data_IF_125971419311
#
_entry.id   IF_125971419311
#
_cell.length_a   1.000
_cell.length_b   1.000
_cell.length_c   1.000
_cell.angle_alpha   90.00
_cell.angle_beta   90.00
_cell.angle_gamma   90.00
#
_symmetry.space_group_name_H-M   'P 1'
#
loop_
_entity.id
_entity.type
_entity.pdbx_description
1 polymer ?
#
# COMPACT_ATOMS: atom_id res chain seq x y z
N UNK A 1 15.10 16.76 14.57
CA UNK A 1 14.31 16.16 12.96
C UNK A 1 13.42 14.84 13.20
N UNK A 2 12.46 14.57 13.99
CA UNK A 2 11.85 13.13 14.19
C UNK A 2 10.83 13.45 14.73
N UNK A 3 9.90 13.53 13.73
CA UNK A 3 8.43 14.16 14.23
C UNK A 3 7.11 13.91 12.57
N UNK A 4 7.44 12.60 12.12
CA UNK A 4 6.86 12.27 10.62
C UNK A 4 6.65 10.82 10.33
N UNK A 5 7.04 10.36 11.36
CA UNK A 5 6.91 8.61 11.42
C UNK A 5 5.80 7.96 12.13
N UNK A 6 5.11 8.91 12.70
CA UNK A 6 4.31 8.34 14.05
C UNK A 6 2.58 8.03 13.52
N UNK A 7 2.35 8.18 12.23
CA UNK A 7 0.92 8.77 11.92
C UNK A 7 0.21 7.63 11.46
N UNK A 8 -0.07 6.68 11.45
CA UNK A 8 -0.89 5.63 10.87
C UNK A 8 -1.57 4.19 11.73
N UNK A 9 -2.01 4.28 12.69
CA UNK A 9 -2.18 3.30 13.40
C UNK A 9 -3.73 3.44 14.19
N UNK A 10 -4.88 4.12 13.40
CA UNK A 10 -6.37 4.71 13.67
C UNK A 10 -6.80 4.04 15.03
N UNK A 11 -7.63 5.38 15.68
CA UNK A 11 -8.02 6.19 15.39
C UNK A 11 -9.20 7.01 16.51
N UNK A 12 -10.18 7.84 16.78
CA UNK A 12 -10.74 9.14 15.84
C UNK A 12 -10.65 10.29 16.30
N UNK A 13 -11.01 11.08 15.22
CA UNK A 13 -11.57 12.58 15.17
C UNK A 13 -10.99 13.48 15.32
N UNK A 14 -11.26 14.35 13.86
CA UNK A 14 -10.93 15.83 14.10
C UNK A 14 -10.58 16.62 15.00
N UNK A 15 -9.26 16.83 14.21
CA UNK A 15 -8.17 18.45 14.24
C UNK A 15 -8.38 18.95 13.18
N UNK A 16 -8.86 20.49 12.67
CA UNK A 16 -8.55 21.36 11.32
C UNK A 16 -7.24 21.46 11.57
N UNK A 17 -6.87 21.14 9.94
CA UNK A 17 -5.17 21.53 9.93
C UNK A 17 -4.80 23.15 10.46
N UNK A 18 -3.84 23.37 10.48
CA UNK A 18 -3.39 24.85 10.37
C UNK A 18 -2.60 24.92 8.99
N UNK A 19 -3.02 26.43 8.80
CA UNK A 19 -2.63 26.75 7.00
C UNK A 19 -1.34 27.45 7.18
N UNK A 20 -0.53 26.86 5.91
CA UNK A 20 0.55 26.98 5.50
C UNK A 20 0.24 28.18 4.42
N UNK A 21 1.16 29.33 4.46
CA UNK A 21 0.89 30.67 3.22
C UNK A 21 1.38 30.13 2.03
N UNK A 22 1.10 29.27 1.35
CA UNK A 22 1.79 28.74 -0.19
C UNK A 22 0.17 29.58 -0.98
N UNK A 23 0.87 31.07 -1.66
CA UNK A 23 0.50 31.76 -3.00
C UNK A 23 0.79 32.09 -3.79
N UNK A 24 1.21 30.24 -4.27
CA UNK A 24 1.06 30.18 -5.71
C UNK A 24 -0.65 30.50 -6.60
N UNK A 25 -0.28 30.51 -7.61
CA UNK A 25 -1.84 30.59 -8.33
C UNK A 25 -2.31 28.86 -8.63
N UNK A 26 -3.80 28.88 -8.18
CA UNK A 26 -4.09 27.38 -8.12
C UNK A 26 -3.88 26.79 -9.50
N UNK A 27 -3.52 25.31 -9.81
CA UNK A 27 -3.04 25.09 -11.18
C UNK A 27 -4.26 24.88 -11.67
N UNK A 28 -4.49 25.13 -12.68
CA UNK A 28 -5.60 25.06 -13.49
C UNK A 28 -6.45 23.49 -13.58
N UNK A 29 -7.57 23.09 -13.03
CA UNK A 29 -8.23 22.05 -13.11
C UNK A 29 -8.19 21.45 -14.03
N UNK A 30 -7.37 20.02 -14.20
CA UNK A 30 -7.34 19.36 -15.81
C UNK A 30 -8.75 18.75 -15.64
N UNK A 31 -9.87 19.41 -15.67
CA UNK A 31 -11.23 19.02 -16.22
C UNK A 31 -10.85 18.14 -17.15
N UNK A 32 -10.63 16.59 -17.33
CA UNK A 32 -11.40 15.87 -18.58
C UNK A 32 -12.26 14.96 -17.84
N UNK A 33 -13.44 15.11 -18.93
CA UNK A 33 -14.31 14.56 -18.86
C UNK A 33 -14.50 13.02 -18.32
N UNK A 34 -13.50 12.24 -18.84
CA UNK A 34 -13.15 11.26 -18.68
C UNK A 34 -12.09 10.79 -17.67
N UNK A 35 -12.34 9.96 -16.94
CA UNK A 35 -11.48 9.22 -15.55
C UNK A 35 -11.20 7.93 -15.97
N UNK A 36 -9.55 7.83 -15.54
CA UNK A 36 -9.29 6.11 -15.33
C UNK A 36 -9.09 5.22 -14.54
N UNK A 37 -10.00 4.08 -14.59
CA UNK A 37 -10.21 3.38 -13.35
C UNK A 37 -9.49 1.71 -13.07
N UNK A 38 -9.30 1.84 -12.13
CA UNK A 38 -8.29 0.14 -12.12
C UNK A 38 -9.60 -0.62 -11.42
N UNK A 39 -9.95 -1.81 -12.25
CA UNK A 39 -10.85 -2.65 -12.13
C UNK A 39 -10.39 -4.26 -11.97
N UNK A 40 -10.86 -4.77 -11.64
CA UNK A 40 -10.36 -6.62 -11.38
C UNK A 40 -11.69 -7.94 -11.81
N UNK A 41 -10.80 -8.58 -12.25
CA UNK A 41 -12.42 -9.82 -12.62
C UNK A 41 -11.69 -10.78 -12.54
N UNK A 42 -12.57 -12.08 -12.77
CA UNK A 42 -11.72 -13.34 -12.43
C UNK A 42 -11.15 -13.90 -13.86
N UNK A 43 -10.23 -14.72 -13.64
CA UNK A 43 -9.73 -15.53 -14.92
C UNK A 43 -10.49 -15.20 -16.58
N UNK A 44 -12.02 -15.72 -16.59
CA UNK A 44 -13.05 -15.81 -16.97
C UNK A 44 -13.75 -14.53 -17.35
N UNK A 45 -13.39 -13.48 -16.49
CA UNK A 45 -13.55 -12.39 -16.86
C UNK A 45 -15.01 -11.69 -16.18
N UNK A 46 -15.67 -12.92 -15.51
CA UNK A 46 -16.81 -12.58 -14.68
C UNK A 46 -16.24 -11.47 -13.48
N UNK A 47 -17.36 -11.39 -12.93
CA UNK A 47 -17.02 -10.86 -11.04
C UNK A 47 -17.98 -11.29 -9.96
N UNK A 48 -18.14 -10.80 -8.90
CA UNK A 48 -19.11 -11.29 -7.49
C UNK A 48 -19.77 -10.62 -7.67
N UNK A 49 -20.01 -9.40 -8.51
CA UNK A 49 -21.53 -8.88 -8.94
C UNK A 49 -22.16 -9.08 -9.84
N UNK A 50 -22.11 -9.99 -10.08
CA UNK A 50 -22.88 -11.19 -11.26
C UNK A 50 -22.97 -10.01 -12.70
N UNK A 51 -21.89 -9.56 -13.06
CA UNK A 51 -21.66 -8.77 -14.41
C UNK A 51 -19.78 -9.50 -14.84
N UNK A 52 -19.97 -10.00 -15.84
CA UNK A 52 -19.08 -10.00 -16.59
C UNK A 52 -18.62 -9.29 -17.67
N UNK A 53 -16.84 -8.80 -17.53
CA UNK A 53 -16.43 -8.06 -18.46
C UNK A 53 -16.01 -8.19 -19.95
N UNK A 54 -16.58 -7.02 -21.03
CA UNK A 54 -16.40 -7.46 -22.40
C UNK A 54 -14.50 -7.46 -22.63
N UNK A 55 -14.40 -7.53 -23.69
CA UNK A 55 -13.70 -7.59 -24.77
C UNK A 55 -12.57 -6.30 -24.64
N UNK A 56 -11.22 -6.26 -24.86
CA UNK A 56 -10.48 -4.93 -25.04
C UNK A 56 -10.93 -4.25 -26.40
N UNK A 57 -11.56 -2.78 -25.56
CA UNK A 57 -11.78 -1.79 -26.80
C UNK A 57 -13.57 -1.60 -26.42
N UNK A 58 -14.33 -2.93 -26.04
CA UNK A 58 -15.27 -2.88 -26.02
C UNK A 58 -15.57 -1.91 -24.75
N UNK A 59 -17.00 -1.73 -24.35
CA UNK A 59 -17.52 -0.90 -22.87
C UNK A 59 -18.62 -2.14 -22.49
N UNK A 60 -18.58 -1.90 -21.56
CA UNK A 60 -19.21 -2.94 -19.90
C UNK A 60 -20.37 -1.69 -19.67
N UNK A 61 -21.84 -1.94 -19.60
CA UNK A 61 -22.92 -1.09 -18.62
C UNK A 61 -22.95 -2.10 -17.72
N UNK A 62 -23.81 -1.63 -16.53
CA UNK A 62 -23.82 -2.19 -15.20
C UNK A 62 -25.50 -3.01 -15.21
N UNK A 63 -25.37 -4.36 -15.23
CA UNK A 63 -26.64 -4.29 -15.17
C UNK A 63 -28.16 -4.20 -14.35
N UNK A 64 -27.53 -3.60 -13.54
CA UNK A 64 -28.16 -2.65 -12.40
C UNK A 64 -27.23 -1.35 -12.27
N UNK A 65 -28.28 -0.51 -12.26
CA UNK A 65 -27.50 1.04 -11.76
C UNK A 65 -28.45 1.99 -10.80
N UNK A 66 -28.22 2.26 -9.88
CA UNK A 66 -29.03 3.56 -9.36
C UNK A 66 -27.74 4.42 -9.02
N UNK A 67 -27.95 6.06 -8.93
CA UNK A 67 -26.69 6.74 -8.85
C UNK A 67 -26.96 7.34 -7.01
N UNK A 68 -26.52 6.20 -6.22
CA UNK A 68 -26.52 5.96 -4.54
C UNK A 68 -25.21 4.65 -4.34
N UNK A 69 -25.10 5.55 -3.05
CA UNK A 69 -23.76 4.09 -2.76
C UNK A 69 -24.34 3.17 -2.69
N UNK A 70 -25.48 2.41 -2.65
CA UNK A 70 -25.92 0.92 -2.05
C UNK A 70 -25.68 0.07 -3.33
N UNK A 71 -26.51 0.31 -4.38
CA UNK A 71 -27.22 -0.84 -5.33
C UNK A 71 -26.27 -0.52 -6.68
N UNK A 72 -25.84 -1.68 -7.41
CA UNK A 72 -25.42 -1.98 -8.65
C UNK A 72 -24.27 -0.79 -8.76
N UNK A 73 -24.00 -0.82 -9.86
CA UNK A 73 -22.73 -0.63 -10.80
C UNK A 73 -21.54 -1.44 -10.51
N UNK A 74 -20.96 -0.79 -11.74
CA UNK A 74 -19.08 -1.48 -12.16
C UNK A 74 -18.29 -1.30 -11.03
N UNK A 75 -17.26 -1.67 -11.21
CA UNK A 75 -16.00 -1.77 -9.91
C UNK A 75 -15.01 -1.16 -10.32
N UNK A 76 -14.71 -0.61 -9.28
CA UNK A 76 -12.77 0.13 -9.56
C UNK A 76 -12.09 0.68 -8.24
N UNK A 77 -11.27 1.35 -8.69
CA UNK A 77 -10.47 2.28 -8.04
C UNK A 77 -10.42 3.16 -8.79
N UNK A 78 -10.69 4.77 -8.64
CA UNK A 78 -10.37 6.02 -9.32
C UNK A 78 -9.12 6.44 -9.48
N UNK A 79 -8.24 6.13 -10.69
CA UNK A 79 -7.07 6.51 -10.66
C UNK A 79 -6.25 5.66 -9.84
N UNK A 80 -6.69 4.21 -9.95
CA UNK A 80 -6.17 3.24 -9.12
C UNK A 80 -5.66 3.54 -8.19
N UNK A 81 -6.12 4.36 -6.94
CA UNK A 81 -5.98 4.38 -5.62
C UNK A 81 -6.89 3.94 -4.66
N UNK A 82 -6.88 3.42 -3.59
CA UNK A 82 -7.80 3.55 -2.51
C UNK A 82 -7.82 1.97 -1.76
N UNK A 83 -9.03 1.69 -0.96
CA UNK A 83 -8.51 0.52 -0.34
C UNK A 83 -8.69 -0.94 -0.80
N UNK A 84 -7.60 -1.59 -0.97
CA UNK A 84 -7.24 -2.81 -2.14
C UNK A 84 -7.86 -4.19 -1.31
N UNK A 85 -8.57 -4.24 -0.29
CA UNK A 85 -9.36 -5.15 -0.01
C UNK A 85 -10.95 -5.61 -0.31
N UNK A 86 -11.16 -3.89 -0.73
CA UNK A 86 -12.78 -3.96 -1.42
C UNK A 86 -12.92 -4.31 -2.77
N UNK A 87 -11.21 -4.75 -3.29
CA UNK A 87 -11.23 -5.33 -4.98
C UNK A 87 -11.98 -6.85 -4.68
N UNK A 88 -13.31 -6.65 -5.58
CA UNK A 88 -14.33 -7.76 -5.85
C UNK A 88 -13.31 -9.17 -6.84
N UNK A 89 -12.17 -9.30 -6.96
CA UNK A 89 -11.34 -10.35 -7.98
C UNK A 89 -9.76 -10.15 -7.31
N UNK A 90 -9.17 -10.74 -6.60
CA UNK A 90 -7.78 -10.43 -5.87
C UNK A 90 -7.15 -11.78 -6.31
N UNK A 91 -7.77 -12.92 -6.84
CA UNK A 91 -6.89 -14.10 -6.47
C UNK A 91 -5.76 -13.68 -7.85
N UNK A 92 -4.61 -15.27 -7.30
CA UNK A 92 -3.64 -15.37 -8.22
C UNK A 92 -3.99 -15.21 -9.74
N UNK A 93 -4.58 -15.77 -10.33
CA UNK A 93 -5.25 -15.82 -11.85
C UNK A 93 -6.32 -14.46 -12.22
N UNK A 94 -6.94 -13.54 -11.30
CA UNK A 94 -7.78 -12.88 -11.56
C UNK A 94 -6.84 -11.73 -12.68
N UNK A 95 -7.86 -11.16 -13.55
CA UNK A 95 -7.53 -10.26 -14.75
C UNK A 95 -7.36 -8.82 -14.19
N UNK A 96 -6.63 -8.11 -14.37
CA UNK A 96 -6.91 -6.29 -13.91
C UNK A 96 -6.84 -5.87 -14.80
N UNK A 97 -7.95 -4.72 -15.02
CA UNK A 97 -8.21 -3.68 -16.26
C UNK A 97 -8.15 -2.20 -15.84
N UNK A 98 -7.70 -1.44 -16.82
CA UNK A 98 -7.98 0.16 -17.00
C UNK A 98 -8.92 -0.17 -17.78
N UNK A 99 -10.00 0.91 -16.73
CA UNK A 99 -11.77 1.58 -17.70
C UNK A 99 -11.56 2.97 -17.72
N UNK A 100 -12.20 3.26 -18.67
CA UNK A 100 -12.50 4.57 -18.93
C UNK A 100 -14.02 4.79 -18.62
N UNK A 101 -14.32 5.60 -17.98
CA UNK A 101 -15.80 6.37 -17.70
C UNK A 101 -16.01 7.47 -17.36
N UNK A 102 -16.97 8.10 -17.51
CA UNK A 102 -17.37 9.52 -17.51
C UNK A 102 -17.54 9.89 -15.75
N UNK A 103 -16.51 10.96 -15.77
CA UNK A 103 -16.53 11.29 -14.37
C UNK A 103 -17.37 11.84 -13.64
N UNK A 104 -18.30 12.54 -14.35
CA UNK A 104 -19.57 12.88 -13.82
C UNK A 104 -20.67 11.69 -12.87
N UNK A 105 -20.67 10.27 -13.01
CA UNK A 105 -20.99 9.55 -12.88
C UNK A 105 -20.42 8.25 -12.00
N UNK A 106 -19.25 8.70 -11.79
CA UNK A 106 -18.45 7.91 -10.64
C UNK A 106 -18.92 7.94 -8.93
N UNK A 107 -18.95 7.15 -8.47
CA UNK A 107 -19.65 7.71 -7.27
C UNK A 107 -18.21 7.09 -6.66
N UNK A 108 -17.86 7.36 -5.72
CA UNK A 108 -16.29 7.34 -4.97
C UNK A 108 -17.44 7.13 -3.43
N UNK A 109 -16.96 5.62 -2.94
CA UNK A 109 -17.10 5.83 -1.20
C UNK A 109 -16.07 4.18 -0.93
N UNK A 110 -15.69 4.50 0.59
CA UNK A 110 -14.95 3.76 1.15
C UNK A 110 -13.72 2.91 0.65
N UNK A 111 -13.26 4.22 -0.04
CA UNK A 111 -11.56 3.66 -0.61
C UNK A 111 -11.57 2.82 -2.29
N UNK A 112 -13.22 2.94 -2.40
CA UNK A 112 -13.47 2.52 -4.33
C UNK A 112 -14.65 3.46 -4.69
N UNK A 113 -14.87 2.99 -5.82
CA UNK A 113 -15.72 3.69 -6.00
C UNK A 113 -16.87 2.90 -7.24
N UNK A 114 -18.06 3.32 -7.89
CA UNK A 114 -18.79 2.63 -8.71
C UNK A 114 -19.41 3.44 -9.79
N UNK A 115 -19.96 2.84 -11.10
CA UNK A 115 -19.87 3.85 -12.01
C UNK A 115 -21.10 3.35 -13.09
N UNK A 116 -21.84 3.86 -14.26
CA UNK A 116 -22.90 2.90 -14.80
C UNK A 116 -22.24 2.15 -16.00
N UNK A 117 -20.99 2.75 -16.59
CA UNK A 117 -20.35 2.39 -18.16
C UNK A 117 -18.95 2.52 -18.10
N UNK A 118 -18.76 1.59 -18.65
CA UNK A 118 -17.33 2.11 -18.91
C UNK A 118 -16.38 1.25 -20.33
N UNK A 119 -15.55 2.26 -20.84
CA UNK A 119 -14.70 1.61 -22.07
C UNK A 119 -13.46 0.05 -21.44
N UNK A 120 -12.82 -0.68 -21.83
CA UNK A 120 -11.96 -1.01 -21.48
C UNK A 120 -10.92 -0.90 -22.03
N UNK A 121 -9.83 -0.28 -21.42
CA UNK A 121 -8.42 0.46 -22.32
C UNK A 121 -7.85 -0.60 -22.25
N UNK A 122 -7.68 -1.85 -20.75
CA UNK A 122 -6.23 -2.65 -21.26
C UNK A 122 -7.10 -3.62 -20.07
N UNK A 123 -6.92 -5.28 -20.41
CA UNK A 123 -6.64 -6.37 -19.77
C UNK A 123 -5.04 -6.89 -19.66
N UNK A 124 -4.98 -7.78 -18.05
CA UNK A 124 -3.58 -8.10 -18.27
C UNK A 124 -3.07 -8.52 -16.64
N UNK A 125 -2.24 -8.60 -16.24
CA UNK A 125 -1.72 -8.78 -15.02
C UNK A 125 -1.42 -7.40 -14.28
N UNK A 126 -1.51 -7.30 -12.82
CA UNK A 126 -1.73 -6.10 -11.93
C UNK A 126 -0.90 -5.30 -12.33
N UNK A 127 0.38 -5.63 -12.38
CA UNK A 127 1.99 -4.30 -12.42
C UNK A 127 1.58 -3.48 -13.75
N UNK A 128 1.05 -4.52 -14.90
CA UNK A 128 1.33 -3.81 -16.52
C UNK A 128 -0.48 -2.92 -16.01
N UNK A 129 -1.25 -3.55 -15.70
CA UNK A 129 -2.79 -2.26 -15.28
C UNK A 129 -2.29 -1.11 -14.82
N UNK A 130 -1.11 -1.21 -13.57
CA UNK A 130 -0.92 -0.06 -12.79
C UNK A 130 0.27 0.92 -14.19
N UNK A 131 1.32 0.12 -14.74
CA UNK A 131 1.85 0.91 -15.65
C UNK A 131 1.08 1.80 -16.79
N UNK A 132 0.27 0.53 -17.06
CA UNK A 132 -0.93 1.69 -18.21
C UNK A 132 -1.37 2.50 -17.38
N UNK A 133 -2.40 2.77 -16.39
CA UNK A 133 -2.88 3.37 -16.07
C UNK A 133 -1.87 4.83 -15.63
N UNK A 134 -0.95 4.61 -15.04
CA UNK A 134 -0.19 5.61 -14.42
C UNK A 134 0.53 6.40 -15.76
N UNK A 135 0.39 5.60 -17.03
CA UNK A 135 0.60 6.53 -18.16
C UNK A 135 -0.05 7.11 -18.67
N UNK A 136 -1.23 6.85 -18.80
CA UNK A 136 -2.39 7.07 -19.48
C UNK A 136 -3.27 8.37 -18.64
N UNK A 137 -3.03 7.71 -16.93
CA UNK A 137 -4.06 8.95 -16.27
C UNK A 137 -3.05 9.69 -15.49
N UNK A 138 -2.61 11.13 -15.94
CA UNK A 138 -2.00 11.80 -15.22
C UNK A 138 -1.86 12.54 -13.59
N UNK A 139 -3.48 12.06 -13.24
CA UNK A 139 -3.71 12.31 -12.22
C UNK A 139 -3.76 10.80 -10.94
N UNK A 140 -2.97 9.96 -11.40
CA UNK A 140 -3.00 9.00 -10.82
C UNK A 140 -1.08 9.28 -10.55
N UNK A 141 -0.55 9.75 -11.16
CA UNK A 141 1.31 9.76 -11.03
C UNK A 141 1.21 10.23 -9.23
N UNK A 142 0.08 11.18 -9.36
CA UNK A 142 0.92 11.61 -7.62
C UNK A 142 0.31 10.91 -6.22
N UNK A 143 -0.52 9.50 -6.79
CA UNK A 143 -1.35 8.51 -5.76
C UNK A 143 -0.42 7.52 -5.97
N UNK A 144 -1.00 7.01 -4.41
CA UNK A 144 -0.16 5.37 -4.39
C UNK A 144 -0.90 4.47 -4.93
N UNK A 145 -0.88 3.87 -6.00
CA UNK A 145 -1.21 3.07 -7.29
C UNK A 145 -1.04 2.29 -6.64
N UNK A 146 -2.39 1.41 -6.24
CA UNK A 146 -2.27 -0.26 -6.17
C UNK A 146 -2.22 -1.06 -7.71
N UNK A 147 -0.83 -1.89 -7.07
CA UNK A 147 -0.30 -2.29 -8.09
C UNK A 147 1.51 -2.14 -8.67
N UNK A 148 1.41 -0.67 -8.41
CA UNK A 148 2.47 0.09 -8.79
C UNK A 148 4.00 -0.67 -8.53
N UNK A 149 4.93 -0.31 -8.93
CA UNK A 149 6.71 -0.83 -9.05
C UNK A 149 7.38 0.65 -8.90
N UNK A 150 7.50 1.15 -7.84
CA UNK A 150 8.68 2.77 -8.23
C UNK A 150 10.11 2.39 -7.70
N UNK A 151 10.86 2.80 -8.68
CA UNK A 151 11.71 2.68 -8.14
C UNK A 151 12.32 4.26 -8.17
N UNK A 152 13.05 5.44 -7.28
CA UNK A 152 13.76 6.76 -7.14
C UNK A 152 15.09 6.61 -6.31
N UNK A 153 16.29 7.07 -7.17
CA UNK A 153 17.42 7.48 -6.44
C UNK A 153 17.90 7.34 -4.83
N UNK A 154 18.72 8.42 -4.46
CA UNK A 154 19.01 9.08 -3.48
C UNK A 154 18.51 10.09 -2.81
N UNK A 155 17.75 9.98 -1.71
CA UNK A 155 17.61 10.97 -0.92
C UNK A 155 16.30 11.05 -1.21
N UNK A 156 15.61 10.46 -1.85
CA UNK A 156 14.02 10.36 -2.91
C UNK A 156 13.12 9.75 -2.12
N UNK A 157 11.98 10.07 -2.49
CA UNK A 157 10.59 9.03 -1.50
C UNK A 157 10.29 8.33 -2.87
N UNK A 158 9.67 7.10 -2.48
CA UNK A 158 8.72 6.27 -3.25
C UNK A 158 7.85 6.12 -2.59
N UNK A 159 6.63 6.25 -2.95
CA UNK A 159 5.01 6.00 -2.58
C UNK A 159 4.58 5.30 -3.06
N UNK A 160 3.93 3.91 -3.14
CA UNK A 160 3.19 3.02 -3.63
C UNK A 160 2.01 2.33 -3.38
N UNK A 161 0.77 1.95 -3.47
CA UNK A 161 -0.34 1.25 -3.36
C UNK A 161 -0.27 -0.16 -2.53
N UNK A 162 -1.64 -0.51 -2.04
CA UNK A 162 -1.28 -2.08 -1.50
C UNK A 162 -1.53 -3.07 -3.18
N UNK A 163 -1.16 -4.06 -2.79
CA UNK A 163 0.52 -4.48 -2.73
C UNK A 163 0.63 -3.94 -4.26
N UNK A 164 2.12 -3.21 -3.68
CA UNK A 164 3.18 -2.48 -4.63
C UNK A 164 4.64 -2.83 -3.91
N UNK A 165 5.66 -2.08 -4.88
CA UNK A 165 7.44 -2.31 -4.43
C UNK A 165 7.43 -0.73 -4.74
N UNK A 166 7.93 -0.05 -3.39
CA UNK A 166 8.75 0.84 -3.50
C UNK A 166 10.00 0.90 -3.59
N UNK A 167 10.83 1.43 -4.06
CA UNK A 167 12.17 1.37 -4.03
C UNK A 167 13.36 2.75 -4.02
N UNK A 168 13.91 3.16 -2.63
CA UNK A 168 15.00 4.51 -2.95
C UNK A 168 15.89 4.05 -2.78
N UNK A 169 16.84 5.06 -2.98
CA UNK A 169 19.02 5.20 -2.78
C UNK A 169 19.00 4.84 -1.51
N UNK A 170 19.98 5.58 -1.11
CA UNK A 170 20.88 5.92 0.05
C UNK A 170 20.12 6.81 0.24
N UNK A 171 19.97 7.09 1.74
CA UNK A 171 19.31 8.16 2.40
C UNK A 171 17.81 8.57 2.43
N UNK A 172 17.23 7.50 1.32
CA UNK A 172 15.66 7.87 0.80
C UNK A 172 14.34 6.87 1.66
N UNK A 173 13.30 7.38 1.53
CA UNK A 173 12.51 6.79 1.84
C UNK A 173 11.38 6.04 0.90
N UNK A 174 11.20 4.66 1.34
CA UNK A 174 10.13 3.89 0.39
C UNK A 174 9.14 3.46 1.51
N UNK A 175 8.16 3.71 0.75
CA UNK A 175 6.17 3.41 1.32
C UNK A 175 5.72 2.44 0.74
N UNK A 176 5.20 1.51 0.85
CA UNK A 176 4.47 0.79 -0.06
C UNK A 176 3.40 0.14 0.79
N UNK A 177 2.08 -0.10 0.66
CA UNK A 177 0.70 -0.66 1.32
C UNK A 177 0.81 -2.01 2.12
N UNK A 178 -0.52 -2.09 2.45
CA UNK A 178 -0.74 -3.62 2.46
C UNK A 178 -0.11 -4.57 1.64
N UNK A 179 0.69 -5.55 2.28
CA UNK A 179 1.17 -6.83 1.51
C UNK A 179 1.80 -6.25 0.07
N UNK A 180 2.50 -5.23 0.54
CA UNK A 180 3.39 -4.28 -0.11
C UNK A 180 5.47 -4.68 0.38
N UNK A 181 6.28 -3.90 -0.79
CA UNK A 181 7.53 -3.95 -0.40
C UNK A 181 7.89 -3.26 -0.48
N UNK A 182 9.04 -2.65 0.55
CA UNK A 182 9.56 -1.30 0.22
C UNK A 182 11.16 -1.54 0.86
N UNK A 183 12.00 -0.83 -0.20
CA UNK A 183 13.50 -1.02 -0.26
C UNK A 183 14.32 -0.04 -0.30
N UNK A 184 15.50 0.57 0.84
CA UNK A 184 16.00 1.77 0.75
C UNK A 184 17.24 1.17 0.75
N UNK A 185 18.32 1.79 0.55
CA UNK A 185 19.85 1.94 0.62
C UNK A 185 20.27 2.50 2.69
N UNK A 186 21.40 2.52 2.44
CA UNK A 186 22.08 2.92 3.31
C UNK A 186 21.22 3.95 4.19
N UNK A 187 21.25 4.29 5.87
CA UNK A 187 20.51 5.20 5.90
C UNK A 187 18.94 5.62 6.03
N UNK A 188 18.39 4.86 4.92
CA UNK A 188 16.83 5.08 4.34
C UNK A 188 16.06 4.42 5.43
N UNK A 189 14.73 4.84 5.33
CA UNK A 189 13.62 4.49 5.65
C UNK A 189 12.70 3.60 4.69
N UNK A 190 12.78 2.09 5.36
CA UNK A 190 11.78 1.55 4.70
C UNK A 190 10.64 1.41 5.27
N UNK A 191 9.06 1.41 4.71
CA UNK A 191 7.69 1.16 5.65
C UNK A 191 6.76 0.39 4.73
N UNK A 192 6.08 -0.22 5.62
CA UNK A 192 5.57 -1.30 4.38
C UNK A 192 3.62 -1.27 5.59
N UNK A 193 2.68 -2.03 5.27
CA UNK A 193 1.61 -2.11 5.86
C UNK A 193 1.13 -3.54 6.75
N UNK A 194 0.22 -4.34 6.83
CA UNK A 194 -0.24 -5.33 7.06
C UNK A 194 0.30 -6.11 6.08
N UNK A 195 1.13 -6.90 6.55
CA UNK A 195 1.93 -8.25 5.49
C UNK A 195 2.79 -8.23 4.86
N UNK A 196 3.48 -7.05 5.14
CA UNK A 196 4.61 -5.85 4.38
C UNK A 196 5.71 -6.97 4.49
N UNK A 197 6.96 -6.50 3.32
CA UNK A 197 7.97 -6.62 3.69
C UNK A 197 8.78 -5.04 3.53
N UNK A 198 9.30 -4.79 4.55
CA UNK A 198 10.50 -3.52 4.88
C UNK A 198 12.36 -4.11 4.55
N UNK A 199 12.78 -3.44 3.84
CA UNK A 199 14.27 -3.80 4.04
C UNK A 199 14.50 -2.44 4.42
N UNK A 200 15.93 -2.37 4.58
CA UNK A 200 17.07 -1.39 4.79
C UNK A 200 18.23 -1.75 4.64
N UNK A 201 19.30 -0.60 4.12
CA UNK A 201 20.61 -0.85 4.36
C UNK A 201 21.27 -0.52 6.41
N UNK A 202 22.14 -0.80 5.44
CA UNK A 202 23.58 -0.22 7.02
C UNK A 202 23.02 1.20 7.53
N UNK A 203 22.58 1.24 8.96
CA UNK A 203 21.98 2.39 9.82
C UNK A 203 20.65 2.65 8.83
N UNK A 204 19.90 1.61 8.76
CA UNK A 204 18.68 1.92 8.10
C UNK A 204 17.59 2.10 8.97
N UNK A 205 16.75 1.68 8.84
CA UNK A 205 15.24 1.86 9.16
C UNK A 205 14.00 0.99 8.72
N UNK A 206 13.60 -0.20 8.79
CA UNK A 206 12.67 -0.73 8.43
C UNK A 206 11.73 -0.91 9.45
N UNK A 207 10.24 -0.84 8.59
CA UNK A 207 9.01 -0.74 9.78
C UNK A 207 7.86 -1.46 9.07
N UNK A 208 7.59 -2.49 9.64
CA UNK A 208 6.46 -3.40 9.07
C UNK A 208 5.03 -3.58 9.89
N UNK A 209 3.75 -4.03 8.98
CA UNK A 209 3.05 -4.08 9.95
C UNK A 209 2.55 -5.47 10.72
N UNK A 210 1.51 -5.87 11.56
CA UNK A 210 1.00 -7.06 11.62
C UNK A 210 1.34 -7.66 10.58
N UNK A 211 1.95 -8.98 11.09
CA UNK A 211 2.37 -10.10 9.97
C UNK A 211 3.49 -10.07 9.70
N UNK A 212 4.12 -8.41 9.24
CA UNK A 212 5.21 -8.01 8.42
C UNK A 212 6.55 -8.84 8.51
N UNK A 213 7.40 -8.60 7.54
CA UNK A 213 8.78 -8.79 8.04
C UNK A 213 9.41 -7.27 7.70
N UNK A 214 9.83 -6.91 8.92
CA UNK A 214 11.11 -5.83 8.75
C UNK A 214 12.57 -6.52 8.77
N UNK A 215 13.78 -6.65 8.17
CA UNK A 215 15.12 -6.71 8.09
C UNK A 215 15.56 -5.37 7.95
N UNK A 216 17.05 -5.07 8.44
CA UNK A 216 18.13 -4.29 8.47
C UNK A 216 19.32 -4.56 8.53
N UNK A 217 20.43 -4.41 7.73
CA UNK A 217 22.00 -4.65 8.16
C UNK A 217 22.64 -4.23 9.59
N UNK A 218 23.74 -3.63 9.58
CA UNK A 218 24.30 -3.72 10.65
C UNK A 218 23.83 -2.08 10.97
N UNK A 219 24.09 -2.13 12.23
CA UNK A 219 23.51 -1.04 13.12
C UNK A 219 22.05 -0.36 12.67
N UNK A 220 21.40 -1.12 11.92
CA UNK A 220 20.01 -0.25 11.89
C UNK A 220 18.83 -1.44 12.89
N UNK A 221 17.80 -0.32 12.58
CA UNK A 221 16.45 -0.59 13.71
C UNK A 221 15.55 -1.42 12.69
N UNK A 222 14.91 -2.40 12.99
CA UNK A 222 14.14 -3.60 12.49
C UNK A 222 12.37 -3.18 12.98
N UNK A 223 11.61 -2.76 12.71
CA UNK A 223 10.07 -2.75 13.76
C UNK A 223 9.03 -3.70 13.05
N UNK A 224 8.44 -4.06 14.23
CA UNK A 224 7.30 -4.87 13.14
C UNK A 224 6.36 -5.11 14.46
N UNK A 225 4.77 -4.68 13.78
CA UNK A 225 3.53 -5.42 14.05
C UNK A 225 3.27 -6.35 14.67
N UNK A 226 2.22 -6.87 15.65
CA UNK A 226 1.72 -8.21 16.43
C UNK A 226 1.98 -9.75 14.97
N UNK A 227 2.56 -10.25 15.63
CA UNK A 227 3.12 -11.70 14.82
C UNK A 227 3.81 -11.38 13.67
N UNK A 228 4.56 -10.03 13.54
CA UNK A 228 5.85 -9.92 12.79
C UNK A 228 7.38 -10.87 13.10
N UNK A 229 7.92 -10.39 12.12
CA UNK A 229 9.52 -10.80 11.83
C UNK A 229 10.15 -10.16 12.20
N UNK A 230 11.20 -9.98 13.03
CA UNK A 230 12.45 -8.67 12.74
C UNK A 230 13.78 -9.49 12.34
N UNK A 231 14.90 -9.02 11.90
CA UNK A 231 16.38 -8.89 11.44
C UNK A 231 17.29 -7.86 11.37
N UNK A 232 18.10 -7.83 12.10
CA UNK A 232 19.42 -6.83 11.95
C UNK A 232 20.85 -7.56 11.75
N UNK A 233 21.03 -6.51 11.71
CA UNK A 233 22.81 -7.31 11.29
C UNK A 233 24.04 -6.44 12.82
N UNK A 234 24.58 -6.41 13.05
CA UNK A 234 25.62 -6.44 14.59
C UNK A 234 25.20 -5.29 14.67
N UNK A 235 25.14 -4.98 15.94
CA UNK A 235 25.07 -3.73 16.89
C UNK A 235 22.95 -2.74 16.45
N UNK A 236 22.82 -3.62 15.67
CA UNK A 236 21.59 -3.42 15.53
C UNK A 236 20.50 -3.73 16.27
N UNK A 237 19.02 -3.28 16.38
CA UNK A 237 17.83 -3.40 17.04
C UNK A 237 16.86 -4.40 16.43
N UNK A 238 16.39 -4.93 17.18
CA UNK A 238 14.90 -5.29 16.71
C UNK A 238 13.69 -5.12 17.43
N UNK A 239 12.30 -4.81 17.03
CA UNK A 239 11.28 -4.49 18.34
C UNK A 239 10.06 -5.25 17.30
N UNK A 240 9.44 -5.63 18.03
CA UNK A 240 8.14 -6.84 17.94
C UNK A 240 6.72 -6.15 18.56
N UNK A 241 6.08 -5.76 18.22
CA UNK A 241 4.54 -5.60 19.27
C UNK A 241 4.22 -6.80 19.59
N UNK A 242 3.71 -7.10 20.74
CA UNK A 242 2.59 -7.92 21.46
C UNK A 242 1.55 -7.66 22.41
N UNK A 243 0.54 -8.26 22.10
CA UNK A 243 -0.75 -8.29 23.05
C UNK A 243 -0.64 -8.55 24.25
N UNK A 244 -0.18 -7.46 25.37
CA UNK A 244 -0.16 -7.62 26.72
C UNK A 244 -1.95 -8.25 27.20
N UNK A 245 -2.29 -9.76 27.48
CA UNK A 245 -3.45 -9.81 28.45
C UNK A 245 -4.02 -9.17 29.68
N UNK A 246 -2.87 -8.88 30.34
CA UNK A 246 -3.04 -8.30 31.95
C UNK A 246 -3.77 -6.86 31.96
N UNK A 247 -2.57 -6.47 31.26
CA UNK A 247 -2.62 -4.77 30.85
C UNK A 247 -3.64 -4.29 29.77
N UNK A 248 -4.25 -5.57 28.87
CA UNK A 248 -4.94 -5.41 27.76
C UNK A 248 -4.36 -4.00 26.96
N UNK A 249 -3.50 -3.86 26.83
CA UNK A 249 -2.73 -3.38 25.74
C UNK A 249 -1.79 -3.40 25.04
N UNK A 250 -1.47 -3.49 23.43
CA UNK A 250 0.00 -2.96 23.10
C UNK A 250 0.89 -3.22 23.32
N UNK A 251 2.33 -3.68 23.90
CA UNK A 251 3.42 -3.60 24.24
C UNK A 251 4.18 -3.60 23.07
N UNK A 252 5.40 -3.23 22.89
CA UNK A 252 6.55 -3.49 22.37
C UNK A 252 7.69 -4.07 23.29
N UNK A 253 8.23 -5.75 22.14
CA UNK A 253 9.11 -6.31 22.92
C UNK A 253 10.47 -5.58 22.11
N UNK A 254 12.03 -5.45 22.65
CA UNK A 254 13.17 -4.50 22.36
C UNK A 254 13.81 -5.40 22.55
N UNK A 255 14.93 -5.66 21.25
CA UNK A 255 15.88 -6.64 21.56
C UNK A 255 17.25 -5.90 20.75
N UNK A 256 18.49 -6.06 21.48
CA UNK A 256 19.58 -5.56 21.41
C UNK A 256 20.80 -6.94 20.32
N UNK A 257 21.15 -6.66 19.11
CA UNK A 257 21.36 -8.07 18.78
C UNK A 257 23.20 -7.92 19.04
N UNK A 258 23.15 -9.05 19.20
CA UNK A 258 24.67 -9.09 20.12
C UNK A 258 24.34 -9.46 21.76
N UNK A 259 23.52 -9.29 22.45
CA UNK A 259 22.91 -9.43 23.89
C UNK A 259 22.31 -10.05 23.78
N UNK A 260 21.55 -10.68 24.94
CA UNK A 260 21.11 -11.81 25.45
C UNK A 260 20.28 -12.86 24.57
N UNK A 261 21.73 -13.40 23.87
CA UNK A 261 21.45 -14.71 22.61
C UNK A 261 20.83 -14.23 21.36
N UNK A 262 20.38 -12.74 21.08
CA UNK A 262 20.38 -12.48 19.89
C UNK A 262 21.15 -12.73 18.79
N UNK A 263 21.95 -13.53 17.98
CA UNK A 263 22.69 -13.97 16.92
C UNK A 263 22.20 -12.58 15.47
N UNK A 264 23.37 -12.20 15.12
CA UNK A 264 23.16 -11.00 13.88
C UNK A 264 22.49 -11.70 12.50
N UNK A 265 21.86 -11.33 11.94
CA UNK A 265 21.13 -11.75 10.32
C UNK A 265 20.18 -12.99 10.97
N UNK A 266 19.66 -12.99 11.93
CA UNK A 266 18.92 -14.59 12.40
C UNK A 266 17.46 -13.60 12.21
N UNK A 267 16.94 -14.39 12.07
CA UNK A 267 15.07 -13.88 11.84
C UNK A 267 14.08 -14.65 13.61
N UNK A 268 14.23 -13.61 13.96
CA UNK A 268 12.96 -13.25 15.24
C UNK A 268 11.90 -13.12 14.99
N UNK A 269 11.08 -13.79 15.92
CA UNK A 269 9.88 -13.51 16.23
C UNK A 269 9.38 -13.68 17.52
N UNK A 270 8.49 -13.62 18.25
CA UNK A 270 7.82 -13.68 19.52
C UNK A 270 7.22 -15.02 19.71
N UNK A 271 7.07 -15.39 20.87
CA UNK A 271 6.89 -16.70 21.44
C UNK A 271 5.27 -16.31 22.37
N UNK A 272 4.37 -17.19 22.53
CA UNK A 272 3.42 -16.89 23.50
C UNK A 272 3.54 -15.87 24.74
N UNK A 273 4.82 -16.41 25.28
CA UNK A 273 5.79 -16.04 26.53
C UNK A 273 6.20 -14.46 26.27
N UNK A 274 6.14 -13.91 24.89
CA UNK A 274 6.75 -13.05 24.65
C UNK A 274 8.48 -13.30 24.33
N UNK A 275 8.98 -14.15 24.39
CA UNK A 275 10.31 -14.01 24.44
C UNK A 275 11.03 -14.41 22.76
N UNK A 276 11.57 -13.53 22.57
CA UNK A 276 12.65 -14.05 21.39
C UNK A 276 12.22 -15.38 21.10
N UNK A 277 12.38 -15.75 19.65
CA UNK A 277 12.45 -17.04 19.24
C UNK A 277 12.94 -16.61 17.40
N UNK A 278 13.92 -17.81 17.60
CA UNK A 278 14.54 -17.99 15.68
C UNK A 278 13.06 -18.60 15.22
N UNK A 279 13.08 -18.16 13.60
CA UNK A 279 12.06 -18.54 12.80
C UNK A 279 12.99 -19.45 11.72
#
# INVERSE_FOLDING_TARGET
MIETAFALLSFPKAATPLGFPFKDDPPKPFHSDKSLLLCTSRADMSTEYGYTWPSLGETAEAPIWEPNLRFGGLRGWLYGHGEYALGGCLEPTAKWLVVEADTSDIIKFDGICKFPRGKVLFIGPRKKAAEYLITHEPRARELPVIGEHRTVGDGKSAIVGAPGTASAGDDGTAVAGNRGVALVGARGVATTGFLGTSVAGHCGTAVAGDGGVATVDDHGTAITGFQGKASAGKLGQISIWYWDFMERRYLMKVGYIGEDGLDPYTIYTLSDDNRFIKV
#
